data_IF_459447043373
#
_entry.id   IF_459447043373
#
_cell.length_a   1.000
_cell.length_b   1.000
_cell.length_c   1.000
_cell.angle_alpha   90.00
_cell.angle_beta   90.00
_cell.angle_gamma   90.00
#
_symmetry.space_group_name_H-M   'P 1'
#
loop_
_entity.id
_entity.type
_entity.pdbx_description
1 polymer ?
#
# COMPACT_ATOMS: atom_id res chain seq x y z
N UNK A 1 -14.52 -1.40 2.60
CA UNK A 1 -14.56 -2.13 1.46
C UNK A 1 -14.36 -1.35 0.45
N UNK A 2 -13.14 -2.00 -0.78
CA UNK A 2 -12.68 -1.41 -1.87
C UNK A 2 -12.55 -2.36 -2.51
N UNK A 3 -13.76 -3.43 -3.11
CA UNK A 3 -13.16 -4.63 -3.82
C UNK A 3 -12.39 -4.13 -5.08
N UNK A 4 -11.07 -4.03 -5.33
CA UNK A 4 -10.42 -3.97 -6.71
C UNK A 4 -11.01 -5.01 -7.62
N UNK A 5 -11.74 -4.95 -8.11
CA UNK A 5 -12.10 -5.83 -9.22
C UNK A 5 -11.10 -5.47 -10.34
N UNK A 6 -10.29 -6.19 -10.42
CA UNK A 6 -8.89 -6.17 -11.38
C UNK A 6 -9.23 -7.00 -12.52
N UNK A 7 -10.12 -6.65 -13.95
CA UNK A 7 -10.28 -7.65 -14.90
C UNK A 7 -9.06 -8.22 -15.11
N UNK A 8 -9.64 -9.89 -15.12
CA UNK A 8 -7.99 -11.03 -15.27
C UNK A 8 -8.07 -11.24 -17.26
N UNK A 9 -7.08 -10.16 -17.13
CA UNK A 9 -6.66 -10.02 -18.70
C UNK A 9 -4.82 -9.67 -18.57
N UNK A 10 -4.13 -10.84 -17.83
CA UNK A 10 -2.69 -10.86 -18.05
C UNK A 10 -2.28 -12.21 -17.77
N UNK A 11 -2.41 -13.56 -17.01
CA UNK A 11 -2.03 -14.67 -17.13
C UNK A 11 -1.63 -14.41 -15.15
N UNK A 12 -2.09 -13.03 -14.64
CA UNK A 12 -1.55 -13.43 -13.46
C UNK A 12 -2.33 -14.16 -12.38
N UNK A 13 -1.79 -15.22 -11.85
CA UNK A 13 -2.29 -15.53 -10.33
C UNK A 13 -2.99 -14.83 -9.54
N UNK A 14 -4.63 -14.93 -9.04
CA UNK A 14 -5.13 -14.14 -8.19
C UNK A 14 -4.64 -15.30 -6.73
N UNK A 15 -3.92 -14.26 -5.61
CA UNK A 15 -3.65 -14.68 -4.48
C UNK A 15 -5.06 -15.04 -3.93
N UNK A 16 -5.59 -16.31 -2.95
CA UNK A 16 -6.74 -16.26 -1.88
C UNK A 16 -6.63 -15.48 -0.90
N UNK A 17 -7.54 -14.11 -1.30
CA UNK A 17 -7.25 -12.98 0.05
C UNK A 17 -8.24 -13.46 1.26
N UNK A 18 -8.51 -13.15 2.53
CA UNK A 18 -9.21 -13.76 3.54
C UNK A 18 -9.49 -12.16 3.08
N UNK A 19 -11.38 -12.33 3.36
CA UNK A 19 -12.63 -11.06 3.28
C UNK A 19 -11.69 -10.43 4.83
N UNK A 20 -11.90 -8.92 4.79
CA UNK A 20 -12.01 -8.52 5.95
C UNK A 20 -10.69 -7.91 6.76
N UNK A 21 -9.10 -7.91 5.53
CA UNK A 21 -8.14 -7.66 6.06
C UNK A 21 -7.59 -6.74 4.77
N UNK A 22 -8.10 -5.56 5.44
CA UNK A 22 -7.74 -4.19 5.03
C UNK A 22 -5.77 -3.45 5.14
N UNK A 23 -5.78 -4.35 6.31
CA UNK A 23 -4.04 -3.93 6.94
C UNK A 23 -3.10 -5.11 5.98
N UNK A 24 -3.60 -5.58 5.14
CA UNK A 24 -2.67 -6.44 4.23
C UNK A 24 -2.57 -6.18 2.89
N UNK A 25 -3.46 -5.42 2.77
CA UNK A 25 -3.23 -4.69 1.42
C UNK A 25 -1.54 -3.44 1.28
N UNK A 26 -0.75 -3.86 0.65
CA UNK A 26 0.55 -3.41 0.47
C UNK A 26 0.42 -1.89 0.07
N UNK A 27 -0.44 -1.64 -0.94
CA UNK A 27 -0.87 -0.22 -1.21
C UNK A 27 -1.10 1.16 -0.31
N UNK A 28 -1.83 0.48 0.77
CA UNK A 28 -1.86 1.29 2.23
C UNK A 28 -0.87 1.84 2.74
N UNK A 29 0.02 0.83 2.75
CA UNK A 29 1.27 0.85 3.59
C UNK A 29 2.19 2.14 2.25
N UNK A 30 1.98 1.79 0.69
CA UNK A 30 2.85 3.29 0.41
C UNK A 30 1.91 4.43 0.32
N UNK A 31 0.77 4.69 0.72
CA UNK A 31 -0.04 5.55 0.95
C UNK A 31 0.33 6.35 1.75
N UNK A 32 0.38 5.22 3.35
CA UNK A 32 0.63 5.89 4.71
C UNK A 32 2.53 6.33 4.78
N UNK A 33 3.35 6.30 3.56
CA UNK A 33 4.71 6.33 3.92
C UNK A 33 4.65 7.80 2.58
N UNK A 34 4.10 7.44 1.87
CA UNK A 34 3.20 9.11 1.26
C UNK A 34 2.57 10.04 1.77
N UNK A 35 1.81 10.06 2.46
CA UNK A 35 0.72 10.94 3.35
C UNK A 35 2.16 11.20 4.45
N UNK A 36 2.87 10.34 5.30
CA UNK A 36 3.78 11.09 6.22
C UNK A 36 4.78 11.61 5.26
N UNK A 37 5.73 11.45 4.14
CA UNK A 37 6.56 11.98 3.37
C UNK A 37 5.71 13.75 3.29
N UNK A 38 4.24 13.97 3.19
CA UNK A 38 3.98 15.35 2.41
C UNK A 38 3.63 16.07 3.93
N UNK A 39 3.36 15.36 4.96
CA UNK A 39 3.27 16.36 6.33
C UNK A 39 4.50 16.95 7.00
N UNK A 40 6.00 15.99 6.24
CA UNK A 40 7.39 16.12 6.96
C UNK A 40 7.71 17.53 5.93
N UNK A 41 7.16 17.53 5.23
CA UNK A 41 7.70 18.85 3.71
C UNK A 41 7.81 20.18 4.49
N UNK A 42 8.60 20.72 4.51
CA UNK A 42 8.68 22.02 4.92
C UNK A 42 7.52 23.29 4.25
N UNK A 43 7.18 23.01 3.14
CA UNK A 43 6.36 23.92 2.16
C UNK A 43 5.30 23.12 2.17
N UNK A 44 4.32 23.27 2.65
CA UNK A 44 3.04 22.64 2.79
C UNK A 44 2.15 23.13 1.49
N UNK A 45 1.57 22.20 0.76
CA UNK A 45 0.59 22.20 -0.20
C UNK A 45 -0.45 23.45 0.11
N UNK A 46 -0.72 24.19 -0.32
CA UNK A 46 -2.13 24.94 -0.11
C UNK A 46 -3.22 25.04 -1.00
N UNK A 47 -2.42 24.42 -2.27
CA UNK A 47 -3.52 24.41 -3.25
C UNK A 47 -3.63 23.21 -3.94
N UNK A 48 -4.65 22.00 -4.49
CA UNK A 48 -5.03 21.07 -5.38
C UNK A 48 -3.85 21.12 -5.94
N UNK A 49 -3.45 21.69 -7.08
CA UNK A 49 -2.21 21.69 -7.84
C UNK A 49 -0.60 22.15 -7.24
N UNK A 50 -0.80 21.94 -6.03
CA UNK A 50 0.58 22.09 -5.07
C UNK A 50 0.60 20.84 -4.55
N UNK A 51 -0.32 20.49 -4.61
CA UNK A 51 -0.70 18.86 -3.71
C UNK A 51 -0.55 17.53 -4.39
N UNK A 52 -0.98 17.98 -5.91
CA UNK A 52 -0.35 17.01 -6.83
C UNK A 52 0.77 16.89 -7.19
N UNK A 53 1.38 17.68 -7.40
CA UNK A 53 2.20 18.34 -7.39
C UNK A 53 3.36 17.79 -6.30
N UNK A 54 3.20 18.02 -5.05
CA UNK A 54 4.43 17.25 -3.67
C UNK A 54 3.26 15.78 -3.84
N UNK A 55 2.90 15.71 -4.27
CA UNK A 55 2.61 13.88 -4.37
C UNK A 55 3.14 13.28 -5.25
N UNK A 56 3.50 13.66 -6.35
CA UNK A 56 4.41 13.56 -7.39
C UNK A 56 5.59 13.06 -7.07
N UNK A 57 6.37 14.30 -6.12
CA UNK A 57 7.59 14.36 -6.07
C UNK A 57 7.97 13.54 -5.01
N UNK A 58 7.09 13.12 -4.02
CA UNK A 58 7.65 12.30 -2.99
C UNK A 58 7.11 10.94 -3.46
N UNK A 59 6.28 10.82 -4.17
CA UNK A 59 6.28 9.37 -4.83
C UNK A 59 7.29 9.08 -5.34
N UNK A 60 7.92 9.62 -6.39
CA UNK A 60 8.89 9.64 -7.37
C UNK A 60 10.34 9.00 -6.21
N UNK A 61 10.21 10.24 -4.76
CA UNK A 61 11.36 10.02 -4.16
C UNK A 61 11.72 9.08 -3.21
N UNK A 62 10.17 8.26 -2.96
CA UNK A 62 10.24 6.89 -1.93
C UNK A 62 11.09 5.99 -2.83
N UNK A 63 11.88 5.66 -1.81
CA UNK A 63 13.26 4.73 -2.14
C UNK A 63 12.50 3.44 -2.33
N UNK A 64 12.73 2.58 -3.46
CA UNK A 64 11.82 1.43 -3.69
C UNK A 64 12.20 0.04 -3.09
N UNK A 65 13.36 0.36 -2.13
CA UNK A 65 13.76 -0.99 -1.29
C UNK A 65 12.46 -0.64 0.17
N UNK A 66 11.84 0.60 0.10
CA UNK A 66 11.00 0.56 0.90
C UNK A 66 9.75 -0.12 0.01
N UNK A 67 9.47 -0.08 -0.86
CA UNK A 67 8.33 -0.73 -1.65
C UNK A 67 8.79 -2.02 -1.53
N UNK A 68 9.89 -2.75 -1.88
CA UNK A 68 10.48 -4.25 -2.07
C UNK A 68 10.40 -5.18 -0.36
N UNK A 69 10.80 -3.83 0.23
CA UNK A 69 9.84 -4.49 1.67
C UNK A 69 8.74 -4.96 2.12
N UNK A 70 8.39 -3.60 1.40
CA UNK A 70 6.60 -3.99 1.99
C UNK A 70 6.06 -5.61 1.25
N UNK A 71 6.72 -5.89 -0.34
CA UNK A 71 6.29 -6.79 -0.87
C UNK A 71 6.84 -8.19 -0.51
N UNK A 72 8.40 -8.13 0.27
CA UNK A 72 8.78 -8.98 0.58
C UNK A 72 7.92 -9.52 2.27
N UNK A 73 7.52 -8.71 3.01
CA UNK A 73 6.50 -8.66 3.99
C UNK A 73 5.90 -9.71 3.67
N UNK A 74 5.22 -9.49 2.46
CA UNK A 74 3.28 -10.46 2.39
C UNK A 74 3.71 -11.53 2.81
N UNK A 75 4.65 -12.51 2.51
CA UNK A 75 4.34 -14.16 3.01
C UNK A 75 4.30 -14.36 4.91
N UNK A 76 4.95 -13.34 5.36
CA UNK A 76 5.03 -13.60 6.89
C UNK A 76 3.42 -12.85 7.50
N UNK A 77 3.04 -11.95 7.02
CA UNK A 77 1.61 -11.05 7.18
C UNK A 77 0.90 -11.97 6.91
N UNK A 78 0.27 -12.55 5.87
CA UNK A 78 -0.21 -13.59 5.35
C UNK A 78 -0.28 -14.77 6.44
N UNK A 79 1.06 -15.69 7.05
CA UNK A 79 1.42 -16.70 8.09
C UNK A 79 0.41 -16.35 9.10
N UNK A 80 0.90 -14.87 9.62
CA UNK A 80 0.21 -14.07 10.69
C UNK A 80 -1.35 -14.07 11.31
N UNK A 81 -2.15 -14.03 9.88
CA UNK A 81 -3.75 -14.11 9.63
C UNK A 81 -3.77 -15.82 9.61
N UNK A 82 -3.47 -16.52 8.76
CA UNK A 82 -3.84 -17.76 8.81
C UNK A 82 -3.54 -18.43 9.88
N UNK A 83 -2.81 -18.16 10.43
CA UNK A 83 -2.21 -18.55 12.46
C UNK A 83 -3.91 -17.82 13.19
N UNK A 84 -3.72 -16.41 12.89
CA UNK A 84 -4.96 -15.88 13.68
C UNK A 84 -6.36 -16.71 13.19
N UNK A 85 -6.97 -16.63 12.31
CA UNK A 85 -8.03 -17.21 11.97
C UNK A 85 -7.71 -18.56 12.40
N UNK A 86 -7.11 -19.63 12.43
CA UNK A 86 -7.17 -21.27 12.87
C UNK A 86 -7.02 -21.34 13.96
N UNK A 87 -6.40 -19.96 15.09
CA UNK A 87 -6.46 -20.07 16.22
C UNK A 87 -8.35 -19.94 17.45
N UNK A 88 -8.86 -19.11 16.27
CA UNK A 88 -10.34 -18.38 16.37
C UNK A 88 -11.23 -19.69 16.44
#
# INVERSE_FOLDING_TARGET
>A
MITLCVPTTQGMQQMPWPTYSPDMNPIEHAWDALGRAIKERDNIPQTLQELAQALTEEWEALPTDNINKLVDSMPRRLNALIHLYNTL
#
